data_IF_081724645174
#
_entry.id   IF_081724645174
#
_cell.length_a   1.000
_cell.length_b   1.000
_cell.length_c   1.000
_cell.angle_alpha   90.00
_cell.angle_beta   90.00
_cell.angle_gamma   90.00
#
_symmetry.space_group_name_H-M   'P 1'
#
loop_
_entity.id
_entity.type
_entity.pdbx_description
1 polymer ?
#
# COMPACT_ATOMS: atom_id res chain seq x y z
N UNK A 1 -6.58 26.57 16.91
CA UNK A 1 -5.68 27.16 16.28
C UNK A 1 -3.94 26.42 17.16
N UNK A 2 -4.12 26.27 18.28
CA UNK A 2 -2.73 25.96 19.16
C UNK A 2 -2.19 24.55 18.10
N UNK A 3 -2.69 23.74 18.54
CA UNK A 3 -2.81 22.40 17.30
C UNK A 3 -2.35 22.48 16.11
N UNK A 4 -3.05 23.17 15.38
CA UNK A 4 -2.41 23.31 13.67
C UNK A 4 -0.82 23.97 13.56
N UNK A 5 -0.63 24.92 14.53
CA UNK A 5 1.16 25.88 14.44
C UNK A 5 1.94 24.68 15.39
N UNK A 6 1.35 24.05 15.79
CA UNK A 6 2.35 23.11 16.91
C UNK A 6 2.64 22.10 15.69
N UNK A 7 1.71 21.44 14.72
CA UNK A 7 2.03 20.14 13.75
C UNK A 7 2.67 21.32 12.37
N UNK A 8 1.96 22.17 11.94
CA UNK A 8 2.96 22.86 11.08
C UNK A 8 4.63 23.03 11.38
N UNK A 9 4.96 23.77 12.56
CA UNK A 9 6.35 23.61 13.25
C UNK A 9 6.93 22.24 13.02
N UNK A 10 6.32 21.32 13.03
CA UNK A 10 6.91 20.19 13.71
C UNK A 10 7.09 19.39 11.71
N UNK A 11 6.18 19.44 11.63
CA UNK A 11 5.83 18.99 9.86
C UNK A 11 7.29 19.79 9.34
N UNK A 12 7.66 21.37 9.51
CA UNK A 12 8.67 22.10 8.71
C UNK A 12 9.83 21.40 9.13
N UNK A 13 9.50 20.98 10.34
CA UNK A 13 10.97 21.07 11.07
C UNK A 13 12.17 19.47 10.56
N UNK A 14 11.12 18.69 10.54
CA UNK A 14 10.90 17.48 9.79
C UNK A 14 11.38 18.00 8.18
N UNK A 15 10.74 18.40 7.70
CA UNK A 15 10.92 18.46 6.00
C UNK A 15 12.68 19.52 5.71
N UNK A 16 12.83 20.27 6.98
CA UNK A 16 14.32 21.11 7.37
C UNK A 16 15.53 20.28 7.30
N UNK A 17 15.17 19.15 8.42
CA UNK A 17 16.56 18.50 8.90
C UNK A 17 16.55 17.27 7.87
N UNK A 18 15.29 17.01 6.85
CA UNK A 18 15.69 15.59 6.34
C UNK A 18 15.64 15.95 4.86
N UNK A 19 16.52 14.65 4.11
CA UNK A 19 16.72 15.04 3.01
C UNK A 19 15.09 13.93 2.18
N UNK A 20 14.36 14.22 1.65
CA UNK A 20 13.32 13.48 1.15
C UNK A 20 13.92 13.25 -0.41
N UNK A 21 14.35 11.99 -0.78
CA UNK A 21 15.13 11.50 -1.93
C UNK A 21 13.72 11.71 -3.20
N UNK A 22 14.20 12.12 -4.22
CA UNK A 22 13.09 12.56 -5.09
C UNK A 22 13.03 11.07 -5.98
N UNK A 23 12.02 11.05 -6.77
CA UNK A 23 11.65 9.11 -7.80
C UNK A 23 12.50 9.16 -8.95
N UNK A 24 12.63 8.30 -9.09
CA UNK A 24 12.98 8.01 -10.66
C UNK A 24 12.77 8.67 -11.74
N UNK A 25 13.38 8.85 -12.40
CA UNK A 25 13.00 10.13 -13.59
C UNK A 25 11.90 11.40 -13.00
N UNK A 26 12.20 12.01 -11.68
CA UNK A 26 11.75 13.01 -11.33
C UNK A 26 11.05 14.33 -12.02
N UNK A 27 12.40 14.45 -12.97
CA UNK A 27 11.74 15.93 -13.98
C UNK A 27 10.77 15.26 -15.53
N UNK A 28 10.49 14.18 -15.51
CA UNK A 28 9.25 13.30 -16.11
C UNK A 28 7.99 13.49 -15.74
N UNK A 29 8.28 13.58 -14.06
CA UNK A 29 6.62 13.26 -13.37
C UNK A 29 6.08 14.15 -12.65
N UNK A 30 4.53 14.17 -12.54
CA UNK A 30 4.11 15.30 -11.86
C UNK A 30 4.11 15.04 -10.12
N UNK A 31 3.97 16.11 -10.02
CA UNK A 31 3.96 16.22 -7.96
C UNK A 31 2.77 16.61 -7.99
N UNK A 32 1.75 16.52 -6.78
CA UNK A 32 0.68 16.55 -5.87
C UNK A 32 1.66 17.34 -4.47
N UNK A 33 0.91 18.13 -4.26
CA UNK A 33 0.97 18.65 -2.38
C UNK A 33 -0.29 18.29 -1.86
N UNK A 34 -0.77 18.24 -0.51
CA UNK A 34 -1.67 18.45 0.09
C UNK A 34 -1.02 19.35 1.71
N UNK A 35 -1.05 20.81 1.11
CA UNK A 35 -0.30 21.53 2.12
C UNK A 35 -1.01 21.54 4.07
N UNK A 36 -0.63 21.61 4.86
CA UNK A 36 -0.46 20.62 5.83
C UNK A 36 -2.17 21.53 6.82
N UNK A 37 -2.08 23.11 5.66
CA UNK A 37 -3.08 24.21 6.22
C UNK A 37 -4.78 23.47 5.67
N UNK A 38 -4.56 22.99 4.38
CA UNK A 38 -5.37 22.41 3.80
C UNK A 38 -6.48 21.44 4.75
N UNK A 39 -5.80 20.73 5.60
CA UNK A 39 -6.71 20.10 6.21
C UNK A 39 -7.47 20.59 7.16
N UNK A 40 -8.49 19.55 7.37
CA UNK A 40 -9.19 18.56 7.26
C UNK A 40 -9.83 18.33 6.04
N UNK A 41 -9.66 19.44 5.17
CA UNK A 41 -10.61 20.16 4.09
C UNK A 41 -10.06 18.99 2.48
N UNK A 42 -8.52 18.49 2.79
CA UNK A 42 -8.07 17.80 2.00
C UNK A 42 -7.45 18.33 0.72
N UNK A 43 -7.35 19.58 0.19
CA UNK A 43 -7.01 20.41 -0.95
C UNK A 43 -5.88 19.93 -1.55
N UNK A 44 -6.23 19.82 -2.58
CA UNK A 44 -4.43 18.56 -2.94
C UNK A 44 -4.44 20.18 -4.39
N UNK A 45 -3.44 20.26 -4.36
CA UNK A 45 -1.94 20.95 -5.45
C UNK A 45 -1.61 19.93 -6.59
N UNK A 46 -1.96 20.03 -7.81
CA UNK A 46 -1.10 19.26 -8.67
C UNK A 46 -0.83 19.98 -9.85
N UNK A 47 -0.54 18.91 -11.06
CA UNK A 47 0.21 19.86 -12.60
C UNK A 47 1.58 20.75 -12.27
N UNK A 48 2.41 19.80 -10.80
CA UNK A 48 3.75 20.76 -10.25
C UNK A 48 4.40 19.43 -10.73
N UNK A 49 5.86 20.31 -11.30
CA UNK A 49 6.88 19.52 -11.98
C UNK A 49 8.20 20.47 -11.71
N UNK A 50 9.41 19.85 -11.32
CA UNK A 50 10.66 20.31 -10.77
C UNK A 50 11.61 20.12 -11.53
N UNK A 51 12.43 21.04 -11.89
CA UNK A 51 13.69 20.73 -12.07
C UNK A 51 15.39 20.61 -11.87
N UNK A 52 15.08 20.32 -10.33
CA UNK A 52 16.19 20.20 -9.87
C UNK A 52 15.66 20.19 -8.34
N UNK A 53 16.26 19.35 -7.52
CA UNK A 53 15.95 18.95 -5.94
C UNK A 53 16.40 20.05 -4.97
N UNK A 54 16.66 21.17 -5.58
CA UNK A 54 17.11 22.61 -4.79
C UNK A 54 15.66 23.12 -4.79
N UNK A 55 15.15 23.33 -6.48
CA UNK A 55 13.27 23.77 -6.43
C UNK A 55 12.66 23.27 -5.57
N UNK A 56 12.69 21.51 -5.39
CA UNK A 56 11.76 20.56 -4.67
C UNK A 56 11.92 21.12 -3.49
N UNK A 57 12.96 21.19 -2.35
CA UNK A 57 13.06 21.58 -1.52
C UNK A 57 12.62 22.53 -0.92
N UNK A 58 13.08 23.97 -1.77
CA UNK A 58 12.59 25.14 -2.20
C UNK A 58 11.01 25.20 -1.67
N UNK A 59 10.32 24.36 -2.72
CA UNK A 59 9.08 24.63 -2.70
C UNK A 59 8.35 23.74 -1.52
N UNK A 60 8.87 22.80 -0.81
CA UNK A 60 8.40 21.71 0.18
C UNK A 60 8.57 22.74 1.19
N UNK A 61 9.71 23.35 1.70
CA UNK A 61 9.43 24.35 3.09
C UNK A 61 8.98 25.61 2.95
N UNK A 62 8.38 25.95 1.47
CA UNK A 62 7.74 27.06 1.37
C UNK A 62 6.36 26.69 1.24
N UNK A 63 5.73 25.21 1.46
CA UNK A 63 3.97 24.89 1.31
C UNK A 63 4.41 23.83 2.28
N UNK A 64 4.67 23.69 3.46
CA UNK A 64 4.60 22.78 4.14
C UNK A 64 3.97 21.44 3.88
N UNK A 65 4.13 20.46 3.35
CA UNK A 65 2.88 19.44 3.06
C UNK A 65 2.31 19.04 4.26
N UNK A 66 1.07 18.36 4.31
CA UNK A 66 0.49 16.90 4.85
C UNK A 66 1.02 15.81 4.21
N UNK A 67 0.93 15.88 3.25
CA UNK A 67 0.80 14.85 2.00
C UNK A 67 1.35 15.14 0.55
N UNK A 68 2.66 14.44 0.08
CA UNK A 68 3.61 14.62 -1.19
C UNK A 68 3.34 13.53 -1.57
N UNK A 69 2.96 13.92 -3.32
CA UNK A 69 2.62 12.48 -4.03
C UNK A 69 3.12 12.70 -5.28
N UNK A 70 3.49 11.88 -5.91
CA UNK A 70 4.42 11.78 -7.37
C UNK A 70 3.52 10.61 -8.48
N UNK A 71 3.32 10.95 -9.85
CA UNK A 71 2.66 10.26 -10.44
C UNK A 71 3.35 8.91 -10.84
N UNK A 72 2.26 8.03 -10.56
CA UNK A 72 3.00 6.49 -11.07
C UNK A 72 3.59 7.15 -12.65
N UNK A 73 2.92 7.32 -13.94
CA UNK A 73 3.08 8.31 -14.87
C UNK A 73 4.25 8.70 -14.84
N UNK A 74 5.27 8.26 -16.21
CA UNK A 74 5.91 9.85 -16.94
C UNK A 74 5.16 10.31 -18.14
N UNK A 75 5.76 11.59 -18.41
CA UNK A 75 5.56 12.79 -18.91
C UNK A 75 6.54 13.43 -19.35
N UNK A 76 6.36 14.03 -20.94
CA UNK A 76 6.82 15.01 -21.59
C UNK A 76 6.67 16.20 -21.12
N UNK A 77 5.74 16.86 -20.66
CA UNK A 77 5.23 18.01 -20.09
C UNK A 77 4.24 17.64 -18.94
N UNK A 78 5.04 17.18 -17.65
CA UNK A 78 4.18 17.09 -16.03
C UNK A 78 3.87 18.19 -15.45
N UNK A 79 3.99 19.35 -15.88
CA UNK A 79 3.35 20.75 -15.49
C UNK A 79 2.04 20.93 -16.23
N UNK A 80 1.57 20.27 -17.58
CA UNK A 80 0.52 20.63 -18.26
C UNK A 80 -0.89 20.01 -17.34
N UNK A 81 -1.69 21.37 -17.50
CA UNK A 81 -2.97 21.00 -16.76
C UNK A 81 -3.90 20.00 -17.21
N UNK A 82 -3.98 20.10 -18.78
CA UNK A 82 -5.07 18.92 -19.72
C UNK A 82 -4.10 17.21 -19.74
N UNK A 83 -4.32 16.69 -19.49
CA UNK A 83 -3.87 15.66 -19.36
C UNK A 83 -3.63 14.75 -20.80
N UNK A 84 -4.10 15.24 -21.63
CA UNK A 84 -4.27 15.15 -23.27
C UNK A 84 -2.74 15.65 -23.98
N UNK A 85 -2.29 17.00 -22.93
CA UNK A 85 -1.20 18.13 -23.20
C UNK A 85 -0.24 17.25 -22.45
N UNK A 86 -0.15 16.39 -21.51
CA UNK A 86 1.00 15.68 -21.17
C UNK A 86 2.05 14.93 -21.77
N UNK A 87 1.84 14.65 -22.73
CA UNK A 87 2.47 13.53 -23.67
C UNK A 87 2.51 11.87 -22.62
N UNK A 88 1.72 11.23 -22.35
CA UNK A 88 2.38 10.21 -21.62
C UNK A 88 3.33 9.04 -22.21
N UNK A 89 4.21 8.84 -21.21
CA UNK A 89 5.47 7.85 -21.67
C UNK A 89 5.87 6.49 -21.41
N UNK A 90 4.50 6.31 -20.16
CA UNK A 90 4.91 4.92 -19.66
C UNK A 90 4.76 5.15 -17.98
N UNK A 91 4.17 4.22 -17.17
CA UNK A 91 4.13 4.16 -15.89
C UNK A 91 4.49 2.93 -15.49
N UNK A 92 4.66 2.98 -14.63
CA UNK A 92 5.33 2.36 -12.97
C UNK A 92 4.18 1.46 -12.68
N UNK A 93 4.22 -0.02 -12.88
CA UNK A 93 3.37 -1.08 -12.37
C UNK A 93 3.44 -1.18 -10.80
N UNK A 94 2.60 -0.63 -10.04
CA UNK A 94 1.97 -0.28 -8.42
C UNK A 94 1.07 -1.05 -8.45
N UNK A 95 1.24 -1.82 -6.88
CA UNK A 95 -0.01 -2.54 -6.02
C UNK A 95 -0.11 -2.06 -4.94
N UNK A 96 -1.19 -1.46 -4.51
CA UNK A 96 -1.82 -1.42 -3.32
C UNK A 96 -2.09 -2.42 -2.34
N UNK A 97 -1.90 -2.51 -0.97
CA UNK A 97 -2.24 -3.02 -0.04
C UNK A 97 -2.63 -2.21 1.13
N UNK A 98 -3.89 -1.39 1.06
CA UNK A 98 -4.90 -0.61 2.37
C UNK A 98 -5.66 -1.56 2.96
N UNK A 99 -5.34 -1.91 4.42
CA UNK A 99 -6.44 -2.60 5.15
C UNK A 99 -7.77 -2.32 4.95
N UNK A 100 -8.02 -0.96 4.50
CA UNK A 100 -9.40 -0.76 4.47
C UNK A 100 -10.20 -1.65 3.06
N UNK A 101 -9.15 -2.32 1.96
CA UNK A 101 -9.65 -3.13 1.69
C UNK A 101 -9.78 -4.87 1.26
N UNK A 102 -9.17 -5.36 2.83
CA UNK A 102 -8.92 -6.61 3.38
C UNK A 102 -10.17 -7.04 3.67
N UNK A 103 -10.97 -8.27 3.82
CA UNK A 103 -11.88 -9.03 4.16
C UNK A 103 -12.76 -8.63 5.19
N UNK A 104 -11.15 -8.95 6.70
CA UNK A 104 -11.42 -8.52 7.99
C UNK A 104 -11.08 -7.40 8.06
N UNK A 105 -12.60 -6.72 8.64
CA UNK A 105 -12.15 -4.95 9.46
C UNK A 105 -11.88 -5.55 10.81
N UNK A 106 -11.03 -4.14 11.19
CA UNK A 106 -10.11 -3.87 12.34
C UNK A 106 -10.50 -2.51 12.47
N UNK A 107 -11.32 -2.28 14.08
CA UNK A 107 -10.43 -1.10 14.48
C UNK A 107 -9.29 -0.49 14.86
N UNK A 108 -8.63 -1.74 15.50
CA UNK A 108 -6.85 -1.33 15.60
C UNK A 108 -5.91 -1.29 14.52
N UNK A 109 -5.42 -0.08 14.44
CA UNK A 109 -4.36 0.50 13.76
C UNK A 109 -3.23 -0.73 13.78
N UNK A 110 -2.84 -0.98 15.08
CA UNK A 110 -1.69 -2.25 14.90
C UNK A 110 -2.01 -3.72 14.00
N UNK A 111 -3.19 -4.10 14.38
CA UNK A 111 -3.79 -5.68 13.87
C UNK A 111 -4.36 -4.57 12.15
N UNK A 112 -4.66 -3.82 11.72
CA UNK A 112 -4.91 -3.51 10.11
C UNK A 112 -3.26 -3.63 9.45
N UNK A 113 -2.54 -3.15 10.24
CA UNK A 113 -0.98 -3.48 9.80
C UNK A 113 -0.50 -4.40 9.42
N UNK A 114 -0.82 -5.46 10.73
CA UNK A 114 -0.24 -7.14 10.90
C UNK A 114 -1.20 -7.76 9.50
N UNK A 115 -1.91 -7.07 9.49
CA UNK A 115 -3.27 -7.93 8.24
C UNK A 115 -2.43 -7.74 6.81
N UNK A 116 -2.16 -6.20 6.52
CA UNK A 116 -1.62 -5.44 5.26
C UNK A 116 -0.20 -5.89 5.22
N UNK A 117 0.41 -6.42 6.34
CA UNK A 117 1.88 -7.35 6.04
C UNK A 117 1.74 -8.94 5.40
N UNK A 118 0.75 -9.43 5.92
CA UNK A 118 0.47 -10.54 5.66
C UNK A 118 -0.26 -11.10 4.01
N UNK A 119 -0.80 -9.57 3.33
CA UNK A 119 -1.33 -9.50 2.47
C UNK A 119 -0.06 -9.18 1.09
N UNK A 120 0.91 -8.49 1.65
CA UNK A 120 2.03 -7.91 0.80
C UNK A 120 2.64 -8.94 0.34
N UNK A 121 3.12 -9.87 2.07
CA UNK A 121 4.31 -11.21 1.47
C UNK A 121 3.13 -12.25 0.55
N UNK A 122 2.29 -12.10 0.89
CA UNK A 122 1.33 -13.28 -0.81
C UNK A 122 1.74 -12.33 -2.13
N UNK A 123 1.47 -11.26 -2.17
CA UNK A 123 1.48 -10.75 -2.99
C UNK A 123 3.14 -10.73 -3.72
N UNK A 124 3.93 -10.07 -3.04
CA UNK A 124 5.26 -10.21 -3.28
C UNK A 124 5.81 -11.42 -4.12
N UNK A 125 5.68 -12.55 -3.25
CA UNK A 125 5.34 -14.08 -3.67
C UNK A 125 5.27 -14.35 -4.89
N UNK A 126 4.49 -13.63 -5.66
CA UNK A 126 3.18 -14.12 -6.52
C UNK A 126 3.95 -13.49 -7.63
N UNK A 127 4.37 -12.07 -7.38
CA UNK A 127 4.74 -11.04 -8.79
C UNK A 127 6.23 -11.76 -8.81
N UNK A 128 6.91 -12.58 -8.14
CA UNK A 128 8.22 -13.18 -8.46
C UNK A 128 8.19 -14.59 -9.01
N UNK A 129 7.09 -15.42 -8.14
CA UNK A 129 7.08 -16.70 -8.85
C UNK A 129 6.12 -16.80 -9.73
N UNK A 130 5.21 -16.15 -10.11
CA UNK A 130 4.37 -16.61 -11.27
C UNK A 130 4.34 -15.11 -12.69
N UNK A 131 4.84 -14.45 -12.22
CA UNK A 131 5.25 -13.06 -13.26
C UNK A 131 6.90 -13.25 -13.13
N UNK A 132 7.74 -13.66 -12.59
CA UNK A 132 8.92 -13.37 -12.85
C UNK A 132 10.04 -12.43 -12.71
N UNK A 133 8.92 -11.28 -12.14
CA UNK A 133 9.57 -9.78 -11.65
C UNK A 133 10.33 -9.67 -10.95
N UNK A 134 11.63 -9.15 -11.46
CA UNK A 134 13.40 -9.31 -10.64
C UNK A 134 13.08 -8.00 -10.17
N UNK A 135 13.28 -7.05 -10.24
CA UNK A 135 13.38 -5.16 -9.48
C UNK A 135 11.85 -4.78 -9.06
N UNK A 136 11.43 -5.16 -8.16
CA UNK A 136 10.64 -4.55 -7.50
C UNK A 136 11.14 -3.80 -5.91
N UNK A 137 10.19 -2.84 -5.56
CA UNK A 137 10.56 -2.56 -4.03
C UNK A 137 9.30 -2.41 -3.38
N UNK A 138 8.99 -2.77 -2.02
CA UNK A 138 8.36 -2.43 -0.92
C UNK A 138 8.19 -0.99 -0.77
N UNK A 139 7.12 -0.58 -0.03
CA UNK A 139 6.86 0.76 0.30
C UNK A 139 5.98 1.09 1.63
N UNK A 140 6.36 1.03 2.99
CA UNK A 140 4.86 1.51 3.89
C UNK A 140 4.29 2.58 3.53
N UNK A 141 3.26 2.65 3.24
CA UNK A 141 2.56 4.15 2.96
C UNK A 141 2.55 5.23 3.84
N UNK A 142 2.97 5.02 4.82
CA UNK A 142 3.02 5.71 6.15
C UNK A 142 1.40 5.71 6.44
N UNK A 143 0.14 4.97 6.51
CA UNK A 143 -0.59 4.90 6.34
C UNK A 143 -1.42 3.61 7.37
N UNK A 144 -2.09 2.59 6.85
CA UNK A 144 -2.56 1.36 6.82
C UNK A 144 -2.38 0.50 6.16
N UNK A 145 -1.15 0.96 5.33
CA UNK A 145 -0.94 -0.12 3.89
C UNK A 145 0.22 -0.28 3.57
N UNK A 146 0.83 -0.56 2.13
CA UNK A 146 1.69 -0.91 1.46
C UNK A 146 1.33 -0.78 -0.13
N UNK A 147 2.72 -0.12 -0.83
CA UNK A 147 3.21 -0.46 -2.06
C UNK A 147 3.97 -1.15 -2.63
N UNK A 148 4.03 -1.90 -3.58
CA UNK A 148 4.64 -2.74 -4.17
C UNK A 148 5.21 -1.54 -5.52
N UNK A 149 6.30 -1.27 -5.92
CA UNK A 149 6.59 -0.65 -7.02
C UNK A 149 7.48 -1.55 -8.38
N UNK A 150 6.99 -2.04 -9.15
CA UNK A 150 7.70 -2.55 -10.16
C UNK A 150 8.47 -1.80 -10.92
N UNK A 151 9.49 -2.18 -11.20
CA UNK A 151 10.92 -1.66 -11.73
C UNK A 151 11.42 -2.30 -13.23
N UNK A 152 10.94 -3.44 -13.25
CA UNK A 152 11.16 -4.24 -14.51
C UNK A 152 10.49 -3.34 -15.76
N UNK A 153 11.28 -3.13 -17.02
CA UNK A 153 10.79 -2.60 -17.86
C UNK A 153 9.92 -2.59 -18.73
N UNK A 154 9.66 -3.97 -18.76
CA UNK A 154 8.62 -4.77 -19.64
C UNK A 154 7.47 -4.37 -18.83
N UNK A 155 7.25 -3.92 -17.90
CA UNK A 155 5.79 -3.58 -16.93
C UNK A 155 5.20 -1.87 -17.89
N UNK A 156 6.47 -1.39 -17.87
CA UNK A 156 6.12 0.05 -18.19
C UNK A 156 5.09 0.37 -19.08
N UNK A 157 5.31 -0.37 -20.11
CA UNK A 157 4.22 0.12 -21.42
C UNK A 157 2.67 -0.36 -20.93
N UNK A 158 2.48 -1.17 -20.01
CA UNK A 158 1.06 -2.30 -20.01
C UNK A 158 0.13 -1.12 -19.67
N UNK A 159 -0.93 -1.27 -20.20
CA UNK A 159 -2.07 0.02 -20.44
C UNK A 159 -3.13 -0.74 -19.32
N UNK A 160 -3.88 0.40 -19.12
CA UNK A 160 -5.01 -0.23 -17.67
C UNK A 160 -5.94 -1.62 -18.45
N UNK A 161 -6.17 -2.01 -19.40
CA UNK A 161 -7.02 -3.05 -19.79
C UNK A 161 -5.89 -4.19 -19.20
N UNK A 162 -4.28 -4.63 -19.51
CA UNK A 162 -3.13 -5.49 -19.47
C UNK A 162 -3.28 -5.70 -17.80
N UNK A 163 -3.28 -4.56 -17.16
CA UNK A 163 -3.41 -4.53 -15.83
C UNK A 163 -4.29 -4.68 -15.34
N UNK A 164 -5.70 -4.51 -15.89
CA UNK A 164 -7.04 -5.54 -14.88
C UNK A 164 -6.60 -7.16 -14.98
N UNK A 165 -6.31 -6.91 -16.23
CA UNK A 165 -5.85 -8.76 -16.11
C UNK A 165 -5.26 -9.00 -15.09
N UNK A 166 -3.95 -8.82 -14.87
CA UNK A 166 -3.55 -8.92 -13.33
C UNK A 166 -4.02 -9.00 -12.41
N UNK A 167 -4.99 -7.78 -12.00
CA UNK A 167 -5.86 -7.51 -10.81
C UNK A 167 -6.64 -9.09 -10.77
N UNK A 168 -7.17 -9.30 -11.88
CA UNK A 168 -8.41 -10.40 -11.84
C UNK A 168 -7.63 -11.61 -11.21
N UNK A 169 -6.22 -11.73 -11.66
CA UNK A 169 -5.20 -13.01 -12.07
C UNK A 169 -5.02 -13.10 -10.27
N UNK A 170 -5.00 -12.06 -9.86
CA UNK A 170 -4.22 -11.44 -8.31
C UNK A 170 -5.54 -11.77 -7.40
N UNK A 171 -6.44 -11.40 -7.77
CA UNK A 171 -8.08 -11.18 -6.51
C UNK A 171 -8.65 -12.50 -6.52
N UNK A 172 -8.59 -13.60 -7.88
CA UNK A 172 -9.22 -14.89 -8.18
C UNK A 172 -10.62 -14.27 -8.18
N UNK A 173 -11.36 -13.64 -8.79
CA UNK A 173 -12.57 -12.99 -8.67
C UNK A 173 -13.65 -13.98 -9.68
N UNK A 174 -14.16 -14.82 -8.97
CA UNK A 174 -15.22 -15.72 -9.58
C UNK A 174 -14.14 -16.58 -10.48
N UNK A 175 -13.25 -16.96 -10.28
CA UNK A 175 -11.63 -17.62 -11.90
C UNK A 175 -13.06 -18.95 -12.18
N UNK A 176 -13.20 -19.01 -13.71
CA UNK A 176 -13.18 -19.88 -14.40
C UNK A 176 -12.47 -20.78 -14.48
N UNK A 177 -12.43 -22.08 -13.77
CA UNK A 177 -11.52 -23.04 -13.59
C UNK A 177 -12.10 -24.24 -14.77
N UNK A 178 -13.18 -24.80 -14.49
CA UNK A 178 -13.58 -25.54 -15.56
C UNK A 178 -15.02 -25.59 -16.54
N UNK A 179 -15.10 -25.47 -17.77
CA UNK A 179 -16.05 -25.17 -18.47
C UNK A 179 -16.22 -26.89 -19.44
N UNK A 180 -17.60 -27.65 -19.32
CA UNK A 180 -17.68 -28.79 -19.62
C UNK A 180 -16.90 -30.09 -19.15
N UNK A 181 -16.43 -29.66 -18.23
CA UNK A 181 -15.38 -30.91 -17.58
C UNK A 181 -14.20 -30.68 -17.96
N UNK A 182 -13.93 -29.82 -18.90
CA UNK A 182 -12.43 -29.21 -19.03
C UNK A 182 -11.88 -27.91 -18.46
N UNK A 183 -10.87 -28.06 -18.26
CA UNK A 183 -9.77 -27.03 -17.88
C UNK A 183 -9.62 -25.88 -18.80
N UNK A 184 -10.12 -24.88 -18.00
CA UNK A 184 -9.78 -23.41 -19.37
C UNK A 184 -8.48 -23.21 -19.07
N UNK A 185 -8.40 -22.81 -20.38
CA UNK A 185 -6.87 -22.44 -20.33
C UNK A 185 -6.40 -20.63 -19.75
N UNK A 186 -6.12 -20.96 -18.92
CA UNK A 186 -5.98 -19.39 -18.12
C UNK A 186 -4.83 -19.92 -16.85
N UNK A 187 -3.82 -18.74 -16.54
CA UNK A 187 -3.51 -18.94 -16.48
C UNK A 187 -3.94 -18.99 -14.41
N UNK A 188 -4.72 -18.40 -13.85
CA UNK A 188 -5.58 -18.80 -12.69
C UNK A 188 -6.22 -19.87 -12.58
N UNK A 189 -6.32 -20.75 -13.49
CA UNK A 189 -6.82 -22.10 -13.34
C UNK A 189 -5.76 -23.02 -13.17
N UNK A 190 -4.71 -22.93 -13.76
CA UNK A 190 -3.28 -23.55 -13.40
C UNK A 190 -2.92 -23.29 -12.33
N UNK A 191 -3.11 -22.25 -11.54
CA UNK A 191 -2.62 -21.55 -10.43
C UNK A 191 -3.13 -22.17 -9.38
N UNK A 192 -4.80 -22.21 -9.72
CA UNK A 192 -5.58 -22.81 -8.57
C UNK A 192 -5.53 -23.96 -8.25
N UNK A 193 -5.32 -24.93 -9.77
CA UNK A 193 -5.70 -26.34 -9.54
C UNK A 193 -4.24 -27.08 -9.64
N UNK A 194 -2.60 -26.58 -9.36
CA UNK A 194 -1.69 -26.40 -8.88
C UNK A 194 -1.27 -26.92 -7.59
N UNK A 195 -2.32 -25.57 -7.09
CA UNK A 195 -2.03 -25.59 -5.33
C UNK A 195 -2.57 -26.23 -4.99
N UNK A 196 -4.16 -26.88 -5.53
CA UNK A 196 -5.05 -27.69 -5.14
C UNK A 196 -4.13 -29.51 -5.45
N UNK A 197 -3.56 -30.01 -6.44
CA UNK A 197 -2.58 -30.75 -6.43
C UNK A 197 -1.72 -30.91 -5.06
N UNK A 198 -0.68 -30.00 -5.10
CA UNK A 198 0.28 -30.08 -3.76
C UNK A 198 -0.48 -30.08 -2.53
N UNK A 199 -1.82 -29.35 -2.33
CA UNK A 199 -2.78 -29.72 -0.95
C UNK A 199 -3.10 -30.57 -1.14
N UNK A 200 -3.59 -31.23 -1.59
CA UNK A 200 -4.22 -32.72 -2.21
C UNK A 200 -2.96 -34.07 -1.62
N UNK A 201 -1.87 -33.51 -2.36
CA UNK A 201 -0.34 -34.69 -2.12
C UNK A 201 0.19 -34.33 -0.59
N UNK A 202 0.01 -33.05 -0.13
CA UNK A 202 0.52 -33.03 1.10
C UNK A 202 -0.43 -33.09 2.53
N UNK A 203 -1.66 -33.02 2.34
CA UNK A 203 -2.88 -33.04 3.72
C UNK A 203 -3.64 -34.64 2.93
N UNK A 204 -3.43 -35.42 3.57
CA UNK A 204 -4.30 -36.49 3.60
C UNK A 204 -5.68 -36.59 3.82
N UNK A 205 -6.38 -35.83 4.99
CA UNK A 205 -7.80 -35.13 5.18
C UNK A 205 -8.27 -34.76 4.39
N UNK A 206 -7.58 -33.88 3.24
CA UNK A 206 -8.16 -33.41 2.48
C UNK A 206 -8.27 -34.38 1.60
N UNK A 207 -7.38 -34.92 1.06
CA UNK A 207 -7.15 -35.86 -0.28
C UNK A 207 -8.86 -37.08 0.29
N UNK A 208 -8.61 -37.44 1.28
CA UNK A 208 -9.83 -38.16 1.61
C UNK A 208 -11.27 -37.46 1.90
N UNK A 209 -11.29 -36.41 2.06
CA UNK A 209 -12.76 -35.55 2.57
C UNK A 209 -12.84 -35.51 0.71
N UNK A 210 -12.06 -34.76 -0.05
CA UNK A 210 -12.41 -34.81 -1.54
C UNK A 210 -12.59 -36.12 -2.43
N UNK A 211 -12.22 -37.01 -1.97
CA UNK A 211 -11.79 -38.57 -2.58
C UNK A 211 -11.42 -38.38 -4.03
N UNK A 212 -10.80 -37.78 -4.45
CA UNK A 212 -9.87 -37.16 -5.44
C UNK A 212 -8.47 -37.62 -5.40
N UNK A 213 -7.40 -37.64 -6.79
CA UNK A 213 -5.84 -37.41 -6.65
C UNK A 213 -5.48 -36.60 -7.13
N UNK A 214 -4.05 -36.35 -7.33
CA UNK A 214 -3.35 -35.16 -8.36
C UNK A 214 -3.95 -35.72 -9.45
N UNK A 215 -3.26 -37.03 -9.72
CA UNK A 215 -3.85 -37.65 -10.90
C UNK A 215 -4.76 -37.88 -11.50
N UNK A 216 -6.53 -37.02 -11.06
CA UNK A 216 -7.51 -37.22 -11.90
C UNK A 216 -7.53 -35.72 -12.18
N UNK A 217 -7.00 -34.75 -11.62
CA UNK A 217 -7.16 -33.25 -11.98
C UNK A 217 -5.95 -33.11 -13.18
N UNK A 218 -5.05 -34.06 -13.62
CA UNK A 218 -4.21 -34.18 -15.10
C UNK A 218 -5.29 -34.40 -16.24
N UNK A 219 -6.34 -34.92 -15.92
CA UNK A 219 -7.12 -35.67 -17.33
C UNK A 219 -7.73 -34.61 -17.79
N UNK A 220 -7.83 -35.07 -19.11
CA UNK A 220 -7.98 -34.09 -20.07
C UNK A 220 -9.66 -33.55 -20.57
N UNK A 221 -10.67 -34.62 -20.01
CA UNK A 221 -11.93 -34.79 -19.29
C UNK A 221 -12.12 -34.54 -18.28
N UNK A 222 -12.40 -33.98 -17.02
CA UNK A 222 -12.43 -33.89 -15.61
C UNK A 222 -14.17 -34.81 -15.03
N UNK A 223 -13.97 -36.20 -14.96
CA UNK A 223 -15.10 -36.64 -14.27
C UNK A 223 -15.91 -35.36 -13.10
N UNK A 224 -17.28 -35.54 -12.98
CA UNK A 224 -18.24 -34.81 -12.31
C UNK A 224 -17.71 -34.22 -10.69
N UNK A 225 -17.62 -35.46 -10.36
CA UNK A 225 -16.84 -35.72 -9.12
C UNK A 225 -15.67 -34.67 -8.44
N UNK A 226 -14.58 -34.79 -9.62
CA UNK A 226 -13.91 -34.00 -9.55
C UNK A 226 -13.88 -32.34 -9.81
N UNK A 227 -15.06 -32.07 -11.03
CA UNK A 227 -15.07 -30.75 -10.87
C UNK A 227 -16.00 -29.99 -9.44
N UNK A 228 -16.69 -31.05 -9.39
CA UNK A 228 -17.32 -30.64 -8.01
C UNK A 228 -16.81 -29.92 -6.73
N UNK A 229 -15.41 -31.05 -6.99
CA UNK A 229 -14.33 -30.96 -6.11
C UNK A 229 -14.00 -29.43 -6.24
N UNK A 230 -13.44 -29.43 -7.35
CA UNK A 230 -12.54 -28.02 -7.76
C UNK A 230 -13.34 -26.81 -7.19
N UNK A 231 -14.73 -26.92 -7.67
CA UNK A 231 -15.87 -26.06 -7.40
C UNK A 231 -15.90 -25.70 -5.98
N UNK A 232 -16.06 -26.57 -5.05
CA UNK A 232 -15.67 -26.51 -3.68
C UNK A 232 -14.85 -26.11 -3.13
N UNK A 233 -13.68 -26.23 -3.69
CA UNK A 233 -12.67 -26.30 -2.98
C UNK A 233 -12.07 -24.25 -2.41
N UNK A 234 -11.95 -23.99 -1.11
CA UNK A 234 -11.49 -22.65 -1.01
C UNK A 234 -10.26 -22.24 -1.28
N UNK A 235 -10.13 -21.48 -2.27
CA UNK A 235 -9.14 -20.72 -3.00
C UNK A 235 -8.69 -19.51 -2.55
N UNK A 236 -9.33 -19.36 -1.66
CA UNK A 236 -9.69 -17.79 -0.82
C UNK A 236 -7.83 -17.45 -0.31
N UNK A 237 -6.90 -18.15 0.10
CA UNK A 237 -6.05 -18.26 0.62
C UNK A 237 -4.54 -18.12 -0.72
N UNK A 238 -5.33 -18.45 -1.98
CA UNK A 238 -4.89 -17.87 -3.13
C UNK A 238 -4.75 -16.38 -3.42
N UNK A 239 -6.19 -16.12 -3.62
CA UNK A 239 -6.77 -14.41 -3.65
C UNK A 239 -5.97 -13.52 -2.85
N UNK A 240 -5.38 -12.30 -3.65
CA UNK A 240 -5.27 -11.29 -3.02
C UNK A 240 -5.86 -10.16 -2.93
N UNK A 241 -5.81 -9.29 -1.97
CA UNK A 241 -6.74 -8.33 -1.86
C UNK A 241 -5.95 -7.13 -1.94
N UNK A 242 -5.58 -6.83 -3.24
CA UNK A 242 -5.13 -5.69 -3.26
C UNK A 242 -6.53 -4.10 -3.80
N UNK A 243 -6.09 -2.96 -3.91
CA UNK A 243 -6.94 -2.35 -4.08
C UNK A 243 -6.87 -1.79 -5.91
N UNK A 244 -7.52 -2.43 -6.89
CA UNK A 244 -7.30 -2.56 -8.04
C UNK A 244 -7.94 -1.56 -8.90
N UNK A 245 -8.49 -0.34 -8.78
CA UNK A 245 -8.23 1.04 -9.31
C UNK A 245 -6.69 1.32 -8.73
N UNK A 246 -5.99 1.11 -8.28
CA UNK A 246 -4.37 1.60 -8.34
C UNK A 246 -3.88 1.35 -8.83
N UNK A 247 -4.12 0.11 -9.14
CA UNK A 247 -3.03 -0.82 -10.00
C UNK A 247 -3.51 -0.85 -12.01
N UNK A 248 -4.57 -0.79 -11.91
CA UNK A 248 -5.22 -0.23 -13.05
C UNK A 248 -4.97 0.98 -13.51
N UNK A 249 -5.02 1.51 -12.98
CA UNK A 249 -4.86 3.62 -13.45
C UNK A 249 -3.43 3.81 -13.60
N UNK A 250 -3.07 3.74 -14.51
CA UNK A 250 -1.75 4.12 -15.58
C UNK A 250 -1.18 5.66 -15.48
N UNK A 251 -2.01 6.58 -14.51
CA UNK A 251 -2.12 8.01 -14.10
C UNK A 251 -1.88 7.93 -12.77
N UNK A 252 -1.99 7.30 -11.77
CA UNK A 252 -2.28 7.67 -10.24
C UNK A 252 -0.82 8.10 -9.47
N UNK A 253 -1.52 8.80 -8.95
CA UNK A 253 -0.59 9.91 -7.92
C UNK A 253 0.09 8.45 -6.19
N UNK A 254 0.85 8.66 -6.59
CA UNK A 254 1.96 7.45 -5.54
C UNK A 254 2.26 8.62 -4.48
N UNK A 255 2.28 7.92 -2.67
CA UNK A 255 3.19 8.80 -1.66
C UNK A 255 4.41 8.52 -2.02
N UNK A 256 4.86 10.03 -1.93
CA UNK A 256 6.41 10.08 -1.76
C UNK A 256 7.25 9.04 -0.72
N UNK A 257 8.20 8.25 -1.35
CA UNK A 257 9.16 8.16 0.52
C UNK A 257 9.73 8.41 0.54
N UNK A 258 10.03 8.88 2.05
CA UNK A 258 10.34 10.03 2.97
C UNK A 258 9.84 10.91 3.15
N UNK A 259 8.45 11.22 2.50
CA UNK A 259 7.91 12.12 2.88
C UNK A 259 6.89 12.03 4.42
N UNK A 260 6.40 12.64 5.09
CA UNK A 260 5.33 12.28 5.97
C UNK A 260 3.72 12.22 5.59
N UNK A 261 3.12 11.14 6.50
CA UNK A 261 1.67 10.91 6.54
C UNK A 261 0.51 12.03 6.64
N UNK A 262 0.02 12.72 6.51
CA UNK A 262 -0.27 13.95 7.15
C UNK A 262 -1.59 13.28 8.91
N UNK A 263 -2.11 12.47 7.95
CA UNK A 263 -3.23 11.58 9.47
C UNK A 263 -2.51 10.50 10.13
N UNK A 264 -1.52 10.46 10.12
CA UNK A 264 -0.29 9.54 11.12
C UNK A 264 1.04 9.98 11.54
N UNK A 265 1.46 11.08 11.03
CA UNK A 265 2.47 11.81 11.08
C UNK A 265 3.84 10.72 11.29
N UNK A 266 3.39 9.86 10.46
CA UNK A 266 4.30 8.42 9.98
C UNK A 266 5.26 8.43 8.95
N UNK A 267 6.39 8.51 8.87
CA UNK A 267 7.32 8.50 7.71
C UNK A 267 6.36 7.32 6.35
N UNK A 268 6.72 7.77 5.25
CA UNK A 268 6.96 6.94 3.74
C UNK A 268 7.75 6.31 4.22
N UNK A 269 8.29 4.65 4.23
CA UNK A 269 9.20 4.26 4.41
C UNK A 269 9.80 3.05 3.42
N UNK A 270 10.75 2.44 2.64
CA UNK A 270 11.00 1.78 2.08
C UNK A 270 11.30 0.73 3.08
N UNK A 271 10.35 -0.41 2.16
CA UNK A 271 10.94 -1.72 3.56
C UNK A 271 11.82 -2.88 2.79
N UNK A 272 12.67 -3.00 3.20
CA UNK A 272 13.95 -3.67 2.88
C UNK A 272 13.46 -5.20 2.88
N UNK A 273 13.33 -5.67 4.49
CA UNK A 273 12.69 -6.87 4.70
C UNK A 273 11.54 -6.57 5.34
N UNK A 274 10.32 -7.19 4.38
CA UNK A 274 9.07 -7.10 5.12
C UNK A 274 8.86 -7.83 6.49
N UNK A 275 9.89 -8.47 6.66
CA UNK A 275 9.80 -9.65 8.21
C UNK A 275 10.24 -8.87 9.24
N UNK A 276 11.08 -7.95 8.97
CA UNK A 276 11.59 -7.44 10.65
C UNK A 276 11.07 -6.05 10.59
N UNK A 277 10.30 -5.40 9.40
CA UNK A 277 9.89 -4.27 9.74
C UNK A 277 8.74 -4.07 10.76
N UNK A 278 8.67 -3.19 11.61
CA UNK A 278 7.61 -2.56 12.27
C UNK A 278 7.28 -1.20 12.11
N UNK A 279 6.35 -0.77 11.33
CA UNK A 279 5.70 0.42 10.99
C UNK A 279 5.56 1.27 11.99
N UNK A 280 5.55 1.09 13.32
CA UNK A 280 4.80 1.97 14.62
C UNK A 280 6.40 1.83 15.38
N UNK A 281 7.10 1.62 14.83
CA UNK A 281 8.88 1.91 15.46
C UNK A 281 9.75 2.41 14.18
N UNK A 282 9.83 1.43 12.65
CA UNK A 282 10.59 2.02 12.27
C UNK A 282 10.64 3.38 11.19
N UNK A 283 9.07 3.59 11.52
CA UNK A 283 8.65 4.75 10.48
C UNK A 283 8.06 5.85 11.28
N UNK A 284 8.99 5.82 12.64
CA UNK A 284 8.46 6.95 13.37
C UNK A 284 9.87 7.95 13.22
N UNK A 285 9.14 9.15 12.95
CA UNK A 285 9.86 10.29 12.98
C UNK A 285 10.14 11.56 13.55
N UNK A 286 9.41 11.31 14.27
CA UNK A 286 9.93 12.52 15.63
C UNK A 286 10.52 12.19 17.01
N UNK A 287 10.80 12.53 17.45
CA UNK A 287 11.89 12.46 18.85
C UNK A 287 10.71 12.04 19.99
N UNK A 288 11.67 11.73 21.28
CA UNK A 288 10.83 11.61 22.14
C UNK A 288 10.64 12.61 23.34
N UNK A 289 10.77 13.69 23.47
CA UNK A 289 10.48 15.14 23.71
C UNK A 289 9.21 14.86 24.68
N UNK A 290 9.03 15.37 25.36
CA UNK A 290 7.97 15.45 26.84
C UNK A 290 6.67 16.34 25.83
N UNK A 291 5.53 16.20 25.30
CA UNK A 291 4.45 17.44 24.46
C UNK A 291 3.28 16.87 25.59
N UNK A 292 2.90 18.34 26.18
CA UNK A 292 1.25 17.97 26.74
C UNK A 292 0.45 17.69 25.70
N UNK A 293 -0.42 17.20 25.93
CA UNK A 293 -1.91 17.19 25.02
C UNK A 293 -3.24 16.90 25.97
N UNK A 294 -4.15 17.70 25.74
CA UNK A 294 -5.60 16.71 25.91
C UNK A 294 -6.05 15.84 25.14
N UNK A 295 -6.51 14.48 25.87
CA UNK A 295 -6.99 14.14 24.94
C UNK A 295 -8.84 13.70 25.67
N UNK A 296 -9.54 13.41 24.35
CA UNK A 296 -11.18 13.46 24.38
C UNK A 296 -11.91 11.54 25.28
N UNK A 297 -10.81 11.10 24.51
CA UNK A 297 -11.39 9.28 24.86
C UNK A 297 -9.95 8.41 25.57
N UNK A 298 -10.63 7.14 25.94
CA UNK A 298 -9.11 6.39 26.15
C UNK A 298 -8.70 5.56 24.75
N UNK A 299 -7.68 5.50 25.00
CA UNK A 299 -6.55 5.19 23.76
C UNK A 299 -5.46 3.74 24.31
N UNK A 300 -5.76 2.79 23.36
CA UNK A 300 -4.84 2.07 23.60
C UNK A 300 -3.56 1.73 22.75
N UNK A 301 -2.12 1.89 22.54
CA UNK A 301 -1.34 2.83 21.91
C UNK A 301 -0.34 1.98 21.78
N UNK A 302 0.44 1.30 20.86
CA UNK A 302 1.63 1.18 20.72
C UNK A 302 2.54 1.61 19.80
N UNK A 303 3.37 3.08 19.76
CA UNK A 303 4.12 3.56 18.34
C UNK A 303 5.84 4.00 19.45
N UNK A 304 6.53 3.51 18.89
CA UNK A 304 8.32 3.35 19.53
C UNK A 304 8.22 2.91 20.91
N UNK A 305 8.72 3.24 21.71
CA UNK A 305 8.94 2.82 23.16
C UNK A 305 7.91 2.47 23.93
N UNK A 306 7.30 3.52 23.66
CA UNK A 306 5.42 4.07 24.53
C UNK A 306 4.70 3.29 23.93
N UNK A 307 4.28 1.97 25.21
CA UNK A 307 3.06 0.98 24.91
C UNK A 307 2.16 1.14 26.02
N UNK A 308 0.58 1.73 26.11
CA UNK A 308 -0.02 2.12 27.06
C UNK A 308 -1.44 2.18 26.97
N UNK A 309 -1.86 2.40 27.50
CA UNK A 309 -3.17 3.31 27.55
C UNK A 309 -3.15 4.74 28.06
N UNK A 310 -3.78 5.41 27.18
CA UNK A 310 -3.81 7.06 27.57
C UNK A 310 -5.41 7.04 28.16
N UNK A 311 -5.65 7.82 29.19
CA UNK A 311 -7.23 8.18 29.57
C UNK A 311 -7.21 9.73 28.94
N UNK A 312 -8.74 9.99 28.91
CA UNK A 312 -9.15 11.66 28.58
C UNK A 312 -8.76 12.36 29.98
N UNK A 313 -8.24 13.59 29.23
CA UNK A 313 -7.84 14.58 29.91
C UNK A 313 -6.16 14.94 29.37
N UNK A 314 -5.54 16.26 30.38
CA UNK A 314 -4.43 16.11 30.26
C UNK A 314 -3.26 15.09 30.49
N UNK A 315 -2.06 14.90 29.73
CA UNK A 315 -1.67 13.96 29.78
C UNK A 315 0.12 13.90 28.87
N UNK A 316 0.57 14.18 29.56
CA UNK A 316 2.39 14.42 28.37
C UNK A 316 3.02 12.65 27.98
N UNK A 317 3.08 12.90 27.05
CA UNK A 317 3.45 12.05 25.99
C UNK A 317 4.58 12.18 25.47
N UNK A 318 5.84 10.99 24.72
CA UNK A 318 6.59 11.35 23.79
C UNK A 318 6.39 11.75 22.70
N UNK A 319 7.11 13.06 21.90
CA UNK A 319 6.68 13.97 20.80
C UNK A 319 6.16 12.91 19.56
N UNK A 320 6.28 11.83 19.07
CA UNK A 320 5.79 10.88 18.25
C UNK A 320 4.50 10.33 18.73
N UNK A 321 4.58 10.16 19.87
CA UNK A 321 3.01 9.51 20.40
C UNK A 321 2.13 10.67 20.19
N UNK A 322 2.50 12.34 20.69
CA UNK A 322 1.94 13.34 20.93
C UNK A 322 1.53 13.47 19.39
N UNK A 323 2.31 13.34 18.22
CA UNK A 323 1.68 13.82 17.10
C UNK A 323 1.21 12.80 16.13
N UNK A 324 1.44 11.47 16.61
CA UNK A 324 0.52 10.33 16.01
C UNK A 324 -1.15 10.99 16.42
N UNK A 325 -1.15 10.71 17.52
CA UNK A 325 -2.62 10.99 18.23
C UNK A 325 -3.25 12.40 17.79
N UNK A 326 -2.26 13.39 17.48
CA UNK A 326 -3.03 14.70 16.96
C UNK A 326 -3.47 14.45 15.71
N UNK A 327 -2.15 13.70 14.77
CA UNK A 327 -2.42 13.69 13.61
C UNK A 327 -3.57 13.05 12.93
N UNK A 328 -4.05 11.95 14.27
CA UNK A 328 -5.04 10.94 14.34
C UNK A 328 -6.40 11.78 14.19
N UNK A 329 -6.58 12.83 15.22
CA UNK A 329 -7.72 13.90 15.88
C UNK A 329 -7.81 13.08 16.99
N UNK A 330 -7.23 12.46 18.00
CA UNK A 330 -7.48 11.15 19.14
C UNK A 330 -7.04 12.81 20.15
N UNK A 331 -6.05 13.52 19.86
CA UNK A 331 -5.60 14.59 21.02
C UNK A 331 -5.33 15.83 20.26
N UNK A 332 -5.79 17.19 20.91
CA UNK A 332 -4.75 18.49 20.73
C UNK A 332 -3.64 18.81 21.92
N UNK A 333 -3.07 19.51 21.38
CA UNK A 333 -1.99 19.91 22.03
C UNK A 333 -2.09 20.88 22.89
N UNK A 334 -1.75 20.85 24.25
CA UNK A 334 -1.56 22.00 24.96
C UNK A 334 -0.54 22.56 25.16
N UNK A 335 0.23 23.79 25.66
CA UNK A 335 1.21 24.06 26.00
C UNK A 335 1.64 23.98 27.09
#
# INVERSE_FOLDING_TARGET
MLTKLYLKKKFEEYYSKNDIGLPREFRKREFAFVPLESLPDFVMHRHISFSSETDFKAYVLSNIPAHIYFSSAYYEKPAESRMEDKGWLGADFIFDIDADHLPVKTKSFERALEMAKREIKKLTAILRADFGIKDMKTYFSGGRGYHVHVHDEEFLSLGSAERREVVDYLRLNSPRIVVDGRVVDSNAARRILNYLMKKIESDEMLAKKLKISSADLKKEKLPKKVVQAIEKFDYTLLSVHIDAPVTADIKRLIRLPGSLHGKTGLRVTEVEDIDSFDPLKDAVAFGDEEVTLKTTKRVKLRIGDFKGRIYPGRVKLPEYAAVFLICRGLASYES
#
